data_IF_050305108331
#
_entry.id   IF_050305108331
#
_cell.length_a   1.000
_cell.length_b   1.000
_cell.length_c   1.000
_cell.angle_alpha   90.00
_cell.angle_beta   90.00
_cell.angle_gamma   90.00
#
_symmetry.space_group_name_H-M   'P 1'
#
loop_
_entity.id
_entity.type
_entity.pdbx_description
1 polymer ?
#
# COMPACT_ATOMS: atom_id res chain seq x y z
N UNK A 1 -5.18 9.54 -3.76
CA UNK A 1 -4.95 10.51 -2.14
C UNK A 1 -4.12 11.35 -2.21
N UNK A 2 -4.49 12.68 -2.53
CA UNK A 2 -4.26 13.79 -2.77
C UNK A 2 -5.13 14.63 -2.81
N UNK A 3 -6.21 15.13 -2.50
CA UNK A 3 -7.00 16.12 -2.08
C UNK A 3 -7.76 15.55 -0.42
N UNK A 4 -7.71 14.22 -0.18
CA UNK A 4 -8.04 13.96 0.95
C UNK A 4 -7.48 14.05 2.07
N UNK A 5 -8.27 15.18 3.19
CA UNK A 5 -7.40 15.49 4.48
C UNK A 5 -7.93 14.95 5.34
N UNK A 6 -7.55 14.70 6.47
CA UNK A 6 -8.15 14.39 7.42
C UNK A 6 -7.87 15.38 8.60
N UNK A 7 -8.69 16.18 9.46
CA UNK A 7 -8.49 17.75 10.31
C UNK A 7 -7.73 16.80 11.60
N UNK A 8 -8.15 15.63 11.81
CA UNK A 8 -7.31 15.33 13.38
C UNK A 8 -6.28 14.20 12.81
N UNK A 9 -6.03 13.40 11.72
CA UNK A 9 -5.26 13.14 11.01
C UNK A 9 -4.34 12.21 12.09
N UNK A 10 -2.76 11.54 12.46
CA UNK A 10 -3.19 10.33 12.70
C UNK A 10 -3.32 10.29 14.55
N UNK A 11 -3.36 11.38 14.82
CA UNK A 11 -4.49 11.18 17.03
C UNK A 11 -5.72 9.88 16.91
N UNK A 12 -6.02 10.00 15.38
CA UNK A 12 -7.38 9.07 15.87
C UNK A 12 -6.61 8.07 15.30
N UNK A 13 -5.37 7.92 15.28
CA UNK A 13 -4.73 6.31 15.04
C UNK A 13 -4.28 5.44 16.10
N UNK A 14 -4.45 4.18 16.21
CA UNK A 14 -3.34 3.62 17.25
C UNK A 14 -2.05 3.11 16.95
N UNK A 15 -1.25 3.42 17.77
CA UNK A 15 0.41 3.67 17.52
C UNK A 15 0.59 2.62 16.35
N UNK A 16 0.20 1.60 16.05
CA UNK A 16 0.63 0.42 14.92
C UNK A 16 0.10 0.97 13.70
N UNK A 17 -1.17 1.46 13.55
CA UNK A 17 -1.12 2.06 11.74
C UNK A 17 -0.63 3.07 11.60
N UNK A 18 -0.28 4.17 12.67
CA UNK A 18 0.46 5.64 13.01
C UNK A 18 1.21 5.19 12.34
N UNK A 19 2.24 3.85 12.71
CA UNK A 19 3.75 3.19 12.27
C UNK A 19 3.32 3.05 10.94
N UNK A 20 2.47 1.88 10.46
CA UNK A 20 2.56 1.92 8.87
C UNK A 20 1.93 2.74 8.00
N UNK A 21 1.28 3.27 8.19
CA UNK A 21 0.41 4.33 7.38
C UNK A 21 0.93 5.67 6.78
N UNK A 22 1.68 6.20 8.05
CA UNK A 22 2.34 7.62 8.07
C UNK A 22 3.42 7.49 6.53
N UNK A 23 4.15 6.01 6.30
CA UNK A 23 5.32 5.59 5.44
C UNK A 23 4.31 5.60 4.18
N UNK A 24 2.66 4.55 3.92
CA UNK A 24 2.50 4.45 3.16
C UNK A 24 1.88 6.06 1.99
N UNK A 25 1.02 6.85 3.39
CA UNK A 25 1.03 8.35 2.83
C UNK A 25 1.55 8.74 2.23
N UNK A 26 3.36 8.91 2.35
CA UNK A 26 4.35 9.52 1.63
C UNK A 26 4.78 8.95 0.36
N UNK A 27 4.56 7.49 0.54
CA UNK A 27 5.05 6.71 -0.79
C UNK A 27 4.18 6.40 -1.53
N UNK A 28 2.76 6.83 -0.97
CA UNK A 28 1.53 6.98 -1.84
C UNK A 28 1.76 8.61 -3.17
N UNK A 29 2.21 9.82 -1.92
CA UNK A 29 2.69 11.05 -3.03
C UNK A 29 3.63 10.85 -3.36
N UNK A 30 4.51 10.34 -3.01
CA UNK A 30 6.02 10.49 -4.70
C UNK A 30 5.55 9.65 -5.36
N UNK A 31 4.80 8.34 -5.28
CA UNK A 31 4.30 7.71 -6.29
C UNK A 31 3.05 8.70 -7.55
N UNK A 32 2.57 9.34 -7.06
CA UNK A 32 1.67 9.87 -7.04
C UNK A 32 2.11 11.12 -8.22
N UNK A 33 3.62 12.09 -7.64
CA UNK A 33 3.82 12.73 -8.16
C UNK A 33 4.73 12.42 -9.77
N UNK A 34 5.76 11.10 -9.67
CA UNK A 34 6.69 10.44 -10.54
C UNK A 34 5.32 9.63 -11.46
N UNK A 35 4.61 9.01 -11.22
CA UNK A 35 3.52 8.78 -11.86
C UNK A 35 3.31 9.89 -13.29
N UNK A 36 2.96 11.17 -12.73
CA UNK A 36 2.75 12.00 -13.79
C UNK A 36 3.84 12.59 -14.26
N UNK A 37 5.14 12.65 -14.04
CA UNK A 37 6.02 12.84 -14.69
C UNK A 37 6.75 12.19 -15.28
N UNK A 38 6.66 10.40 -15.25
CA UNK A 38 6.70 9.53 -16.10
C UNK A 38 5.77 9.25 -17.39
N UNK A 39 4.83 10.35 -17.49
CA UNK A 39 4.59 9.92 -18.97
C UNK A 39 4.52 11.08 -19.96
N UNK A 40 5.71 11.68 -19.29
CA UNK A 40 6.54 12.31 -20.29
C UNK A 40 7.93 12.10 -20.66
N UNK A 41 8.42 11.73 -20.02
CA UNK A 41 9.78 11.30 -19.95
C UNK A 41 9.75 9.69 -20.82
N UNK A 42 10.53 9.56 -21.79
CA UNK A 42 11.27 8.19 -23.02
C UNK A 42 11.86 7.16 -22.16
N UNK A 43 13.38 7.69 -21.10
CA UNK A 43 13.94 6.81 -20.63
C UNK A 43 13.84 6.97 -18.89
N UNK A 44 13.60 6.30 -18.13
CA UNK A 44 13.13 6.47 -16.57
C UNK A 44 14.46 5.56 -16.22
N UNK A 45 15.02 6.04 -14.74
CA UNK A 45 16.17 5.67 -14.24
C UNK A 45 15.46 3.98 -13.42
N UNK A 46 16.08 3.15 -13.29
CA UNK A 46 15.66 2.14 -12.65
C UNK A 46 15.60 1.96 -11.48
N UNK A 47 15.69 3.52 -10.52
CA UNK A 47 15.22 3.71 -9.20
C UNK A 47 13.44 4.39 -9.25
N UNK A 48 13.63 5.50 -10.10
CA UNK A 48 12.29 5.38 -10.71
C UNK A 48 11.13 4.48 -10.92
N UNK A 49 11.78 3.76 -11.90
CA UNK A 49 10.62 2.40 -12.31
C UNK A 49 10.56 1.49 -11.43
N UNK A 50 11.20 1.37 -10.01
CA UNK A 50 11.01 0.85 -8.85
C UNK A 50 9.88 1.76 -8.28
N UNK A 51 10.41 2.95 -7.98
CA UNK A 51 9.27 3.25 -7.13
C UNK A 51 7.74 3.53 -7.98
N UNK A 52 7.88 3.63 -9.16
CA UNK A 52 6.49 2.91 -10.00
C UNK A 52 5.77 2.28 -9.68
N UNK A 53 6.56 0.77 -9.69
CA UNK A 53 6.09 -0.31 -9.69
C UNK A 53 6.07 -0.78 -8.39
N UNK A 54 6.25 0.01 -7.40
CA UNK A 54 5.63 -0.28 -6.00
C UNK A 54 4.80 0.34 -5.73
N UNK A 55 4.46 1.49 -6.16
CA UNK A 55 3.40 2.43 -6.01
C UNK A 55 2.29 1.99 -6.78
N UNK A 56 2.46 1.77 -7.88
CA UNK A 56 1.32 0.60 -8.21
C UNK A 56 0.10 -0.80 -7.95
N UNK A 57 1.37 -1.43 -6.78
CA UNK A 57 1.40 -2.51 -5.84
C UNK A 57 0.23 -1.66 -4.57
N UNK A 58 0.95 -1.03 -4.26
CA UNK A 58 0.50 0.29 -3.28
C UNK A 58 -0.83 0.48 -3.76
N UNK A 59 -1.52 1.29 -4.51
CA UNK A 59 -2.48 1.36 -4.79
C UNK A 59 -3.39 0.12 -5.19
N UNK A 60 -2.91 -1.10 -5.65
CA UNK A 60 -3.80 -2.24 -5.54
C UNK A 60 -4.08 -2.85 -4.77
N UNK A 61 -2.99 -3.01 -2.91
CA UNK A 61 -3.15 -3.06 -1.90
C UNK A 61 -4.56 -2.07 -1.01
N UNK A 62 -5.01 -0.93 -1.78
CA UNK A 62 -6.05 -0.29 -1.36
C UNK A 62 -7.49 -0.65 -1.27
N UNK A 63 -7.27 -1.24 -2.69
CA UNK A 63 -8.66 -2.08 -3.43
C UNK A 63 -9.25 -3.11 -2.75
N UNK A 64 -10.27 -2.99 -1.86
CA UNK A 64 -11.24 -3.67 -0.99
C UNK A 64 -12.73 -4.31 -1.48
N UNK A 65 -13.09 -5.63 -1.60
CA UNK A 65 -14.40 -5.80 -2.14
C UNK A 65 -15.33 -5.49 -1.40
N UNK A 66 -16.44 -4.57 -2.10
CA UNK A 66 -17.96 -4.13 -1.06
C UNK A 66 -18.17 -5.00 0.19
N UNK A 67 -18.47 -4.21 0.67
CA UNK A 67 -19.21 -5.12 2.18
C UNK A 67 -17.98 -5.65 2.74
N UNK A 68 -16.88 -6.14 2.74
CA UNK A 68 -15.86 -7.08 3.30
C UNK A 68 -15.02 -5.53 4.17
N UNK A 69 -15.31 -5.56 5.33
CA UNK A 69 -14.65 -4.86 6.16
C UNK A 69 -13.36 -5.45 6.29
N UNK A 70 -12.42 -4.95 6.61
CA UNK A 70 -11.10 -5.67 7.42
C UNK A 70 -10.78 -4.84 9.02
N UNK A 71 -10.59 -5.82 9.77
CA UNK A 71 -10.21 -5.35 10.69
C UNK A 71 -8.93 -5.04 11.14
N UNK A 72 -8.63 -3.78 12.06
CA UNK A 72 -7.67 -2.77 12.52
C UNK A 72 -5.81 -3.85 11.74
N UNK A 73 -6.16 -5.00 12.99
CA UNK A 73 -5.06 -6.20 12.57
C UNK A 73 -4.19 -6.53 10.96
N UNK A 74 -6.05 -6.81 10.52
CA UNK A 74 -5.36 -6.99 9.09
C UNK A 74 -5.37 -5.92 8.11
N UNK A 75 -5.80 -4.41 8.28
CA UNK A 75 -5.25 -3.32 8.13
C UNK A 75 -3.86 -3.54 8.11
N UNK A 76 -3.43 -3.10 8.87
CA UNK A 76 -1.44 -3.02 9.72
C UNK A 76 -1.18 -3.69 8.99
N UNK A 77 -1.03 -5.07 8.97
CA UNK A 77 -0.38 -6.30 8.15
C UNK A 77 -0.55 -6.04 6.20
N UNK A 78 -1.47 -5.56 6.01
CA UNK A 78 -1.36 -5.26 4.15
C UNK A 78 -1.00 -4.51 4.24
N UNK A 79 -1.07 -3.33 5.24
CA UNK A 79 -0.07 -2.21 4.66
C UNK A 79 1.20 -2.22 5.00
N UNK A 80 1.81 -2.79 6.41
CA UNK A 80 3.16 -3.13 6.87
C UNK A 80 4.13 -4.61 5.42
N UNK A 81 3.15 -4.66 4.96
CA UNK A 81 3.77 -5.74 3.91
C UNK A 81 3.86 -4.75 2.87
N UNK A 82 2.98 -4.05 2.22
CA UNK A 82 3.32 -3.32 1.08
C UNK A 82 4.52 -2.28 1.24
N UNK A 83 4.45 -1.85 2.38
CA UNK A 83 5.45 -0.54 2.22
C UNK A 83 6.63 -1.29 2.74
N UNK A 84 7.01 -2.33 3.29
CA UNK A 84 8.26 -2.78 3.46
C UNK A 84 9.10 -3.78 1.95
N UNK A 85 8.50 -3.63 0.63
CA UNK A 85 8.69 -3.99 -0.34
C UNK A 85 8.31 -5.58 -0.86
N UNK A 86 7.42 -6.30 0.11
CA UNK A 86 7.39 -7.96 -0.02
C UNK A 86 6.33 -8.18 -0.94
N UNK A 87 5.49 -7.12 -1.54
CA UNK A 87 4.96 -7.14 -2.55
C UNK A 87 6.01 -6.90 -3.91
N UNK A 88 7.23 -6.57 -3.95
CA UNK A 88 7.37 -5.97 -5.37
C UNK A 88 7.77 -7.23 -6.08
N UNK A 89 8.30 -8.06 -5.52
CA UNK A 89 8.73 -9.35 -6.49
C UNK A 89 6.95 -10.29 -6.92
N UNK A 90 5.89 -9.62 -6.88
CA UNK A 90 4.67 -9.94 -7.14
C UNK A 90 3.88 -9.13 -8.36
N UNK A 91 3.37 -9.92 -9.52
CA UNK A 91 3.04 -8.97 -10.59
C UNK A 91 1.85 -8.41 -9.83
N UNK A 92 1.14 -7.31 -10.26
CA UNK A 92 0.42 -6.51 -10.29
C UNK A 92 -1.23 -7.48 -9.64
N UNK A 93 -1.75 -7.98 -10.84
CA UNK A 93 -2.67 -8.99 -10.70
C UNK A 93 -2.63 -9.66 -9.60
N UNK A 94 -1.52 -10.20 -9.16
CA UNK A 94 -1.20 -11.30 -8.13
C UNK A 94 -1.41 -10.69 -6.73
N UNK A 95 -1.29 -9.49 -6.27
CA UNK A 95 -1.33 -8.61 -5.14
C UNK A 95 -2.70 -8.62 -4.54
N UNK A 96 -3.74 -8.93 -5.00
CA UNK A 96 -5.02 -9.28 -4.49
C UNK A 96 -4.61 -10.58 -4.17
N UNK A 97 -5.36 -11.40 -4.81
CA UNK A 97 -4.99 -12.52 -4.03
C UNK A 97 -4.43 -13.12 -3.05
N UNK A 98 -2.71 -12.64 -3.07
CA UNK A 98 -1.64 -12.60 -2.31
C UNK A 98 -2.51 -12.59 -0.56
N UNK A 99 -2.56 -11.01 -0.68
CA UNK A 99 -3.24 -11.14 0.07
C UNK A 99 -4.15 -11.00 0.99
N UNK A 100 -5.11 -11.67 0.06
CA UNK A 100 -6.24 -12.43 0.97
C UNK A 100 -5.93 -14.23 1.54
N UNK A 101 -4.54 -14.54 1.06
CA UNK A 101 -4.03 -15.42 1.74
C UNK A 101 -3.84 -15.68 2.73
N UNK A 102 -2.74 -14.40 2.63
CA UNK A 102 -1.46 -13.91 3.58
C UNK A 102 -3.09 -13.68 5.10
N UNK A 103 -3.71 -12.78 4.97
CA UNK A 103 -4.36 -12.87 6.20
C UNK A 103 -4.95 -14.28 6.66
N UNK A 104 -5.81 -14.75 5.74
CA UNK A 104 -6.04 -16.10 6.04
C UNK A 104 -5.09 -16.95 6.79
N UNK A 105 -3.82 -17.12 6.30
CA UNK A 105 -3.17 -17.82 7.06
C UNK A 105 -2.96 -17.37 8.36
N UNK A 106 -2.55 -16.34 8.48
CA UNK A 106 -2.17 -15.71 9.70
C UNK A 106 -3.31 -15.40 10.91
N UNK A 107 -4.80 -15.71 10.06
CA UNK A 107 -5.62 -15.87 11.01
C UNK A 107 -5.84 -17.22 11.32
N UNK A 108 -5.43 -18.27 10.58
CA UNK A 108 -5.32 -19.93 10.85
C UNK A 108 -3.91 -20.35 12.33
N UNK A 109 -3.21 -19.40 11.49
CA UNK A 109 -1.75 -20.19 11.96
C UNK A 109 -0.89 -18.87 13.02
N UNK A 110 -1.30 -18.04 13.31
CA UNK A 110 -0.46 -16.35 14.31
C UNK A 110 -2.15 -15.87 14.96
N UNK A 111 -2.48 -16.84 15.52
CA UNK A 111 -4.03 -15.65 16.11
C UNK A 111 -3.36 -14.71 17.00
#
# INVERSE_FOLDING_TARGET
>A
MGISVSRVGSAAQIKAMKQVAGKLKSELAQFAELEAFAQFASDLDKATQNQLARGQRLRELLKQSQSSPLIVEEQIMTIYTGTNGYLDSLEIGQVRKFLVELRTYLKTNRP
#
